data_IF_321169499292
#
_entry.id   IF_321169499292
#
_cell.length_a   1.000
_cell.length_b   1.000
_cell.length_c   1.000
_cell.angle_alpha   90.00
_cell.angle_beta   90.00
_cell.angle_gamma   90.00
#
_symmetry.space_group_name_H-M   'P 1'
#
loop_
_entity.id
_entity.type
_entity.pdbx_description
1 polymer ?
#
# COMPACT_ATOMS: atom_id res chain seq x y z
N UNK A 1 -4.24 -20.64 -26.59
CA UNK A 1 -3.17 -21.07 -26.17
C UNK A 1 -3.20 -21.78 -24.54
N UNK A 2 -2.37 -22.58 -23.83
CA UNK A 2 -2.40 -22.65 -22.59
C UNK A 2 -0.65 -21.99 -22.17
N UNK A 3 -0.98 -21.13 -21.28
CA UNK A 3 0.43 -20.53 -21.02
C UNK A 3 -0.07 -20.90 -19.12
N UNK A 4 -0.58 -21.50 -18.58
CA UNK A 4 -0.69 -21.75 -17.35
C UNK A 4 0.78 -21.54 -16.27
N UNK A 5 1.05 -21.12 -15.91
CA UNK A 5 2.48 -21.08 -14.83
C UNK A 5 3.93 -20.62 -15.61
N UNK A 6 3.75 -20.20 -17.00
CA UNK A 6 4.57 -19.85 -17.49
C UNK A 6 5.54 -18.44 -17.25
N UNK A 7 6.88 -18.27 -17.74
CA UNK A 7 7.63 -17.24 -17.01
C UNK A 7 8.11 -16.20 -18.39
N UNK A 8 7.13 -15.18 -18.23
CA UNK A 8 7.15 -14.29 -19.66
C UNK A 8 7.56 -12.71 -18.79
N UNK A 9 8.41 -12.80 -17.84
CA UNK A 9 9.06 -11.46 -17.22
C UNK A 9 10.00 -10.89 -17.76
N UNK A 10 9.52 -9.75 -18.39
CA UNK A 10 10.40 -8.98 -19.74
C UNK A 10 9.83 -9.46 -20.54
N UNK A 11 9.23 -10.23 -21.27
CA UNK A 11 9.02 -10.71 -22.57
C UNK A 11 8.19 -9.80 -23.73
N UNK A 12 8.57 -9.11 -24.85
CA UNK A 12 7.87 -8.56 -25.65
C UNK A 12 6.43 -9.30 -26.34
N UNK A 13 5.57 -8.99 -25.95
CA UNK A 13 4.21 -9.83 -26.60
C UNK A 13 3.58 -8.46 -27.69
N UNK A 14 4.33 -7.86 -27.89
CA UNK A 14 3.42 -6.55 -28.62
C UNK A 14 2.86 -7.35 -30.21
N UNK A 15 1.91 -6.84 -30.31
CA UNK A 15 0.97 -7.29 -31.28
C UNK A 15 0.50 -8.77 -31.35
N UNK A 16 0.61 -9.61 -30.39
CA UNK A 16 0.36 -10.52 -29.90
C UNK A 16 -0.78 -10.81 -29.70
N UNK A 17 -1.40 -12.04 -30.31
CA UNK A 17 -3.45 -12.88 -30.37
C UNK A 17 -2.80 -13.59 -29.01
N UNK A 18 -3.81 -13.16 -27.94
CA UNK A 18 -3.70 -13.58 -26.71
C UNK A 18 -5.30 -14.10 -26.31
N UNK A 19 -5.84 -13.54 -27.29
CA UNK A 19 -7.50 -13.82 -27.12
C UNK A 19 -7.45 -14.94 -26.80
N UNK A 20 -8.63 -15.62 -25.73
CA UNK A 20 -9.23 -16.68 -24.77
C UNK A 20 -7.84 -17.59 -24.50
N UNK A 21 -6.95 -17.15 -24.27
CA UNK A 21 -5.61 -17.65 -23.69
C UNK A 21 -5.61 -18.19 -22.05
N UNK A 22 -5.12 -19.30 -22.00
CA UNK A 22 -5.09 -19.28 -20.19
C UNK A 22 -3.67 -18.71 -19.60
N UNK A 23 -4.24 -18.06 -18.86
CA UNK A 23 -2.68 -16.99 -18.39
C UNK A 23 -2.68 -17.31 -17.17
N UNK A 24 -3.51 -18.03 -16.22
CA UNK A 24 -3.37 -18.81 -15.25
C UNK A 24 -2.19 -18.73 -14.40
N UNK A 25 -2.04 -18.27 -13.28
CA UNK A 25 -0.47 -18.22 -12.52
C UNK A 25 0.68 -17.74 -13.40
N UNK A 26 0.41 -16.96 -13.99
CA UNK A 26 1.66 -16.57 -15.28
C UNK A 26 2.43 -15.63 -14.53
N UNK A 27 3.93 -15.72 -14.58
CA UNK A 27 4.96 -14.55 -14.20
C UNK A 27 5.31 -13.67 -15.68
N UNK A 28 4.59 -12.62 -15.48
CA UNK A 28 4.68 -11.44 -16.98
C UNK A 28 5.12 -10.37 -16.30
N UNK A 29 5.90 -9.76 -14.81
CA UNK A 29 6.46 -9.22 -14.60
C UNK A 29 7.58 -8.17 -15.57
N UNK A 30 7.20 -6.88 -15.72
CA UNK A 30 7.99 -5.73 -16.74
C UNK A 30 7.65 -6.40 -18.50
N UNK A 31 6.64 -7.21 -18.70
CA UNK A 31 6.28 -7.70 -20.14
C UNK A 31 5.57 -6.39 -21.00
N UNK A 32 5.83 -6.40 -22.49
CA UNK A 32 5.72 -5.45 -23.56
C UNK A 32 4.15 -5.95 -23.74
N UNK A 33 2.95 -6.11 -23.37
CA UNK A 33 1.85 -6.02 -24.16
C UNK A 33 1.00 -5.01 -24.99
N UNK A 34 1.84 -4.25 -25.39
CA UNK A 34 1.61 -3.11 -26.39
C UNK A 34 0.95 -3.65 -27.39
N UNK A 35 -0.25 -3.11 -27.93
CA UNK A 35 -1.15 -3.53 -29.10
C UNK A 35 -1.68 -5.12 -28.94
N UNK A 36 -1.07 -5.99 -27.97
CA UNK A 36 -2.03 -7.13 -27.89
C UNK A 36 -3.22 -7.46 -27.47
N UNK A 37 -3.93 -8.65 -28.34
CA UNK A 37 -5.34 -8.36 -27.82
C UNK A 37 -5.13 -9.73 -26.62
N UNK A 38 -6.40 -9.46 -25.75
CA UNK A 38 -6.65 -10.19 -24.03
C UNK A 38 -7.58 -10.37 -24.39
N UNK A 39 -8.90 -10.29 -25.29
CA UNK A 39 -10.10 -10.70 -25.14
C UNK A 39 -10.50 -12.10 -24.86
N UNK A 40 -11.48 -11.99 -23.68
CA UNK A 40 -11.97 -13.16 -23.32
C UNK A 40 -10.33 -14.40 -22.46
N UNK A 41 -9.31 -13.58 -22.45
CA UNK A 41 -8.65 -14.76 -21.86
C UNK A 41 -8.33 -14.85 -20.67
N UNK A 42 -7.68 -16.30 -19.90
CA UNK A 42 -8.05 -16.42 -18.56
C UNK A 42 -7.40 -15.80 -17.71
N UNK A 43 -7.64 -14.99 -16.47
CA UNK A 43 -6.94 -14.25 -15.94
C UNK A 43 -6.78 -14.48 -13.96
N UNK A 44 -6.54 -15.66 -13.72
CA UNK A 44 -6.61 -16.78 -12.33
C UNK A 44 -4.81 -16.67 -11.87
N UNK A 45 -4.84 -15.69 -10.61
CA UNK A 45 -3.95 -15.12 -9.80
C UNK A 45 -2.24 -14.65 -10.80
N UNK A 46 -2.81 -14.05 -11.34
CA UNK A 46 -2.04 -13.56 -12.57
C UNK A 46 -1.72 -12.09 -11.73
N UNK A 47 -0.53 -11.77 -11.36
CA UNK A 47 -0.04 -10.50 -11.37
C UNK A 47 -0.36 -9.60 -12.40
N UNK A 48 -0.84 -8.37 -12.33
CA UNK A 48 -1.42 -7.51 -12.77
C UNK A 48 -0.38 -6.15 -13.56
N UNK A 49 0.36 -5.89 -12.31
CA UNK A 49 1.42 -4.82 -12.39
C UNK A 49 2.15 -4.59 -13.27
N UNK A 50 3.12 -3.17 -13.08
CA UNK A 50 4.23 -3.23 -14.00
C UNK A 50 4.44 -3.76 -15.81
N UNK A 51 2.90 -3.90 -16.18
CA UNK A 51 3.22 -4.08 -17.85
C UNK A 51 2.94 -2.94 -18.65
N UNK A 52 3.40 -2.62 -19.67
CA UNK A 52 3.20 -1.84 -20.74
C UNK A 52 1.71 -2.71 -21.85
N UNK A 53 1.16 -1.36 -21.39
CA UNK A 53 -0.34 -1.93 -22.27
C UNK A 53 -0.69 -1.06 -23.46
N UNK A 54 0.44 -0.57 -23.96
CA UNK A 54 -0.17 1.09 -25.15
C UNK A 54 -0.69 0.40 -25.65
N UNK A 55 -2.26 1.08 -25.93
CA UNK A 55 -3.15 0.01 -27.40
C UNK A 55 -3.44 -1.03 -26.80
N UNK A 56 -3.12 -1.65 -25.96
CA UNK A 56 -4.13 -3.24 -25.41
C UNK A 56 -5.53 -3.25 -25.41
N UNK A 57 -6.02 -4.52 -26.16
CA UNK A 57 -7.33 -4.72 -27.00
C UNK A 57 -8.05 -5.44 -25.90
N UNK A 58 -8.63 -5.00 -24.64
CA UNK A 58 -9.56 -6.27 -24.12
C UNK A 58 -11.21 -5.51 -23.41
N UNK A 59 -11.81 -6.35 -24.20
CA UNK A 59 -13.15 -6.02 -23.42
C UNK A 59 -14.03 -6.98 -22.72
N UNK A 60 -13.03 -8.27 -22.49
CA UNK A 60 -13.47 -8.87 -21.24
C UNK A 60 -12.23 -9.70 -21.04
N UNK A 61 -12.69 -10.42 -19.57
CA UNK A 61 -12.09 -11.32 -19.25
C UNK A 61 -12.42 -12.23 -17.81
N UNK A 62 -11.67 -13.80 -18.17
CA UNK A 62 -12.10 -14.89 -17.34
C UNK A 62 -11.64 -14.70 -15.64
N UNK A 63 -11.99 -14.27 -14.69
CA UNK A 63 -11.14 -14.21 -13.23
C UNK A 63 -11.52 -15.24 -12.68
N UNK A 64 -12.49 -16.51 -13.24
CA UNK A 64 -12.71 -17.57 -12.36
C UNK A 64 -11.29 -18.66 -12.23
N UNK A 65 -11.36 -19.25 -10.87
CA UNK A 65 -10.17 -20.34 -10.92
C UNK A 65 -9.70 -21.46 -12.03
N UNK A 66 -10.86 -21.79 -12.38
CA UNK A 66 -10.97 -22.96 -13.41
C UNK A 66 -11.27 -22.44 -14.72
N UNK A 67 -11.27 -21.06 -14.85
CA UNK A 67 -11.31 -20.48 -16.50
C UNK A 67 -12.99 -21.01 -17.21
N UNK A 68 -13.77 -21.35 -16.56
CA UNK A 68 -15.28 -21.91 -17.02
C UNK A 68 -16.21 -20.97 -17.02
N UNK A 69 -15.79 -19.28 -17.00
CA UNK A 69 -16.44 -18.36 -17.28
C UNK A 69 -17.45 -17.70 -16.19
N UNK A 70 -17.52 -18.36 -15.36
CA UNK A 70 -18.50 -18.29 -13.74
C UNK A 70 -17.78 -16.66 -13.35
N UNK A 71 -16.58 -15.91 -13.49
CA UNK A 71 -16.38 -14.81 -13.21
C UNK A 71 -15.78 -14.01 -14.83
N UNK A 72 -16.64 -13.57 -15.19
CA UNK A 72 -16.82 -12.89 -16.32
C UNK A 72 -16.65 -10.93 -16.07
N UNK A 73 -15.46 -10.62 -15.88
CA UNK A 73 -15.23 -8.61 -15.83
C UNK A 73 -15.60 -8.24 -16.90
N UNK A 74 -16.30 -7.82 -17.59
CA UNK A 74 -16.05 -6.82 -18.75
C UNK A 74 -15.64 -5.19 -18.51
N UNK A 75 -14.98 -5.10 -19.61
CA UNK A 75 -13.75 -3.56 -19.44
C UNK A 75 -14.22 -3.22 -21.05
N UNK A 76 -14.25 -1.71 -20.14
CA UNK A 76 -14.45 -0.52 -21.55
C UNK A 76 -13.22 -0.42 -22.01
N UNK A 77 -13.13 0.11 -22.91
CA UNK A 77 -11.74 0.95 -23.80
C UNK A 77 -10.91 1.52 -23.06
N UNK A 78 -11.61 2.21 -22.00
CA UNK A 78 -10.75 2.92 -20.47
C UNK A 78 -10.46 2.12 -19.50
N UNK A 79 -11.42 1.46 -19.09
CA UNK A 79 -11.01 0.62 -18.09
C UNK A 79 -10.26 -0.32 -17.88
N UNK A 80 -9.97 -0.66 -19.32
CA UNK A 80 -8.99 -1.57 -19.67
C UNK A 80 -7.46 -1.19 -19.42
N UNK A 81 -7.07 0.12 -19.67
CA UNK A 81 -5.51 0.41 -19.05
C UNK A 81 -5.40 0.60 -17.74
N UNK A 82 -6.80 0.60 -17.18
CA UNK A 82 -6.58 1.05 -15.81
C UNK A 82 -6.58 -0.42 -14.63
N UNK A 83 -7.29 -1.59 -15.44
CA UNK A 83 -7.07 -3.19 -15.48
C UNK A 83 -5.68 -3.38 -15.34
N UNK A 84 -5.22 -3.09 -16.22
CA UNK A 84 -3.96 -3.79 -16.76
C UNK A 84 -2.89 -2.82 -16.03
N UNK A 85 -2.82 -1.85 -15.93
CA UNK A 85 -1.88 -0.80 -15.30
C UNK A 85 -2.40 -0.14 -13.85
N UNK A 86 -2.79 -1.31 -12.64
CA UNK A 86 -2.83 -0.95 -11.10
C UNK A 86 -1.77 -0.75 -11.05
N UNK A 87 -1.58 0.28 -10.15
CA UNK A 87 -0.33 1.33 -9.23
C UNK A 87 -0.02 -0.25 -8.47
N UNK A 88 1.02 -0.50 -8.44
CA UNK A 88 1.53 -1.17 -7.38
C UNK A 88 0.99 -0.41 -5.73
N UNK A 89 0.58 -1.34 -4.83
CA UNK A 89 0.22 -1.03 -3.99
C UNK A 89 1.19 -0.89 -2.88
N UNK A 90 0.85 0.09 -2.70
CA UNK A 90 2.42 1.10 -2.45
C UNK A 90 2.00 1.45 -0.24
N UNK A 91 2.86 1.69 0.63
CA UNK A 91 2.69 2.17 1.71
C UNK A 91 4.15 3.33 1.72
N UNK A 92 3.82 4.80 2.08
CA UNK A 92 4.54 5.74 2.01
C UNK A 92 4.50 6.18 3.33
N UNK A 93 5.85 6.26 4.19
CA UNK A 93 6.13 6.96 5.46
C UNK A 93 6.68 8.34 4.82
N UNK A 94 6.33 9.23 5.10
CA UNK A 94 7.06 10.21 5.01
C UNK A 94 7.43 11.55 6.36
N UNK A 95 8.63 11.36 6.77
CA UNK A 95 9.79 12.15 7.42
C UNK A 95 10.08 13.73 7.69
N UNK A 96 9.43 14.61 8.25
CA UNK A 96 10.18 15.65 8.36
C UNK A 96 11.27 15.73 8.80
N UNK A 97 12.31 14.68 8.43
CA UNK A 97 13.83 14.92 9.08
C UNK A 97 14.44 14.10 7.83
N UNK A 98 15.82 14.55 7.69
CA UNK A 98 16.89 13.88 6.61
C UNK A 98 17.21 12.95 7.06
N UNK A 99 17.79 11.92 6.35
CA UNK A 99 18.11 10.67 7.06
C UNK A 99 19.60 10.87 7.64
N UNK A 100 19.91 10.14 8.86
CA UNK A 100 21.35 10.03 8.78
C UNK A 100 21.95 9.18 9.53
N UNK A 101 22.79 8.84 9.24
CA UNK A 101 23.82 7.34 9.34
C UNK A 101 23.48 6.69 10.18
N UNK A 102 23.19 7.11 11.72
CA UNK A 102 22.80 6.31 12.37
C UNK A 102 21.08 5.75 12.24
N UNK A 103 20.47 6.33 11.83
CA UNK A 103 18.72 6.34 11.54
C UNK A 103 18.76 5.25 10.37
N UNK A 104 19.52 5.80 9.68
CA UNK A 104 20.02 4.57 8.23
C UNK A 104 20.12 3.05 8.96
N UNK A 105 21.00 3.12 10.04
CA UNK A 105 21.52 1.49 10.00
C UNK A 105 20.09 0.83 11.40
N UNK A 106 19.24 1.86 12.02
CA UNK A 106 18.52 1.21 12.86
C UNK A 106 17.26 0.85 11.70
N UNK A 107 16.64 2.16 10.70
CA UNK A 107 15.90 1.17 9.93
C UNK A 107 16.02 0.00 8.86
N UNK A 108 17.37 -0.33 8.78
CA UNK A 108 17.47 -1.56 7.67
C UNK A 108 17.42 -2.35 8.88
N UNK A 109 17.95 -2.24 10.53
CA UNK A 109 17.61 -3.60 11.34
C UNK A 109 16.73 -3.79 11.42
N UNK A 110 15.48 -2.52 11.47
CA UNK A 110 14.42 -2.84 11.80
C UNK A 110 13.65 -3.60 10.94
N UNK A 111 14.00 -3.14 9.26
CA UNK A 111 13.34 -3.77 8.32
C UNK A 111 13.84 -5.19 8.60
N UNK A 112 15.26 -5.84 8.61
CA UNK A 112 15.90 -6.85 8.79
C UNK A 112 15.08 -8.04 9.65
N UNK A 113 14.14 -7.33 10.82
CA UNK A 113 13.89 -7.89 11.84
C UNK A 113 12.42 -8.10 11.83
N UNK A 114 11.44 -7.11 10.99
CA UNK A 114 10.45 -7.32 10.40
C UNK A 114 10.25 -8.60 9.21
N UNK A 115 11.23 -8.53 8.18
CA UNK A 115 11.12 -9.22 6.94
C UNK A 115 11.25 -10.66 7.83
N UNK A 116 12.25 -10.97 8.78
CA UNK A 116 12.61 -12.49 9.71
C UNK A 116 11.21 -12.54 10.47
N UNK A 117 10.18 -12.06 11.05
CA UNK A 117 9.34 -11.97 11.81
C UNK A 117 7.86 -12.34 10.88
N UNK A 118 7.92 -11.43 9.88
CA UNK A 118 6.50 -11.28 9.44
C UNK A 118 6.81 -11.44 7.58
N UNK A 119 6.43 -12.62 7.19
CA UNK A 119 6.67 -12.67 5.65
C UNK A 119 5.31 -11.99 4.47
N UNK A 120 5.50 -10.82 5.56
CA UNK A 120 4.64 -9.64 4.73
C UNK A 120 5.55 -8.87 3.43
N UNK A 121 6.76 -8.85 3.87
CA UNK A 121 7.94 -8.18 3.01
C UNK A 121 8.23 -8.35 2.10
N UNK A 122 8.30 -8.49 0.69
CA UNK A 122 8.92 -9.38 -0.48
C UNK A 122 10.46 -8.79 -0.87
N UNK A 123 10.01 -7.20 -0.54
CA UNK A 123 11.32 -6.47 -1.38
C UNK A 123 11.48 -5.45 -0.52
N UNK A 124 12.99 -4.65 0.08
CA UNK A 124 13.54 -3.71 0.64
C UNK A 124 13.02 -2.25 0.11
N UNK A 125 12.01 -1.74 0.72
CA UNK A 125 11.81 -0.67 1.05
C UNK A 125 12.54 0.31 -0.50
N UNK A 126 11.94 1.79 -0.86
CA UNK A 126 12.83 2.26 -1.57
C UNK A 126 13.02 3.60 -0.80
N UNK A 127 14.56 4.13 -0.66
CA UNK A 127 14.73 5.21 0.68
C UNK A 127 14.37 6.54 -0.68
N UNK A 128 14.28 7.45 -0.49
CA UNK A 128 13.80 8.51 -1.15
C UNK A 128 14.27 10.01 -0.14
N UNK A 129 16.19 10.29 -0.38
CA UNK A 129 16.24 11.46 0.48
C UNK A 129 15.74 12.89 -0.37
N UNK A 130 15.47 13.23 0.70
CA UNK A 130 15.59 15.35 0.13
C UNK A 130 16.41 15.83 1.80
N UNK A 131 16.77 17.48 0.84
CA UNK A 131 17.59 18.01 1.91
C UNK A 131 16.72 18.23 3.30
N UNK A 132 15.29 18.13 3.86
CA UNK A 132 14.42 18.49 4.72
C UNK A 132 13.49 17.27 4.85
N UNK A 133 13.43 16.04 4.28
CA UNK A 133 12.51 14.73 4.23
C UNK A 133 12.92 13.67 3.82
N UNK A 134 12.89 12.56 4.43
CA UNK A 134 12.84 11.24 3.98
C UNK A 134 11.76 10.57 3.54
N UNK A 135 11.57 9.89 2.81
CA UNK A 135 10.31 8.97 2.19
C UNK A 135 10.67 7.75 2.19
N UNK A 136 10.19 6.56 3.22
CA UNK A 136 10.26 5.27 3.12
C UNK A 136 8.97 5.02 2.39
N UNK A 137 9.12 4.31 0.75
CA UNK A 137 8.24 4.02 0.11
C UNK A 137 8.14 2.12 -0.14
N UNK A 138 7.37 1.15 0.63
CA UNK A 138 7.47 0.22 0.71
C UNK A 138 6.07 -0.42 -0.70
N UNK A 139 6.72 -0.97 -1.34
CA UNK A 139 5.93 -2.10 -2.78
C UNK A 139 5.55 -3.16 -2.23
N UNK A 140 3.77 -3.32 -2.10
CA UNK A 140 3.05 -4.62 -1.93
C UNK A 140 2.79 -5.28 -3.23
N UNK A 141 2.45 -6.62 -2.98
CA UNK A 141 1.21 -7.55 -3.93
C UNK A 141 0.73 -7.77 -3.47
N UNK A 142 0.09 -7.63 -2.36
CA UNK A 142 -1.60 -7.47 -1.79
C UNK A 142 -1.68 -6.38 -1.25
N UNK A 143 -3.16 -6.17 -1.31
CA UNK A 143 -3.71 -5.03 -0.41
C UNK A 143 -4.47 -5.18 0.55
N UNK A 144 -4.76 -6.26 1.10
CA UNK A 144 -4.96 -7.11 2.55
C UNK A 144 -3.86 -6.79 3.26
N UNK A 145 -2.62 -6.94 2.66
CA UNK A 145 -1.31 -6.11 3.64
C UNK A 145 -0.90 -4.77 3.69
N UNK A 146 -1.72 -3.57 3.05
CA UNK A 146 -1.69 -1.89 3.31
C UNK A 146 -1.65 -2.22 4.83
N UNK A 147 -2.76 -2.21 4.92
CA UNK A 147 -3.17 -1.68 6.88
C UNK A 147 -1.98 -2.67 7.85
N UNK A 148 -1.92 -3.58 7.59
CA UNK A 148 -1.13 -4.42 8.47
C UNK A 148 0.06 -4.04 8.40
N UNK A 149 0.85 -3.64 6.83
CA UNK A 149 2.38 -2.90 7.12
C UNK A 149 2.90 -1.96 7.41
N UNK A 150 1.24 -0.77 7.10
CA UNK A 150 1.46 0.59 7.86
C UNK A 150 1.58 0.31 9.16
N UNK A 151 0.71 -0.51 9.92
CA UNK A 151 0.81 -0.76 11.48
C UNK A 151 2.42 -1.08 12.27
N UNK A 152 3.05 -1.83 11.26
CA UNK A 152 4.24 -2.59 11.47
C UNK A 152 5.48 -1.51 11.46
N UNK A 153 5.60 -0.90 9.91
CA UNK A 153 6.55 0.29 9.55
C UNK A 153 6.43 1.12 11.18
N UNK A 154 5.46 1.59 10.75
CA UNK A 154 5.24 3.10 11.90
C UNK A 154 6.35 3.07 13.35
N UNK A 155 6.01 1.67 14.15
CA UNK A 155 6.86 1.56 15.56
C UNK A 155 8.05 1.96 15.58
N UNK A 156 9.23 2.47 14.73
CA UNK A 156 10.45 3.05 15.52
C UNK A 156 9.85 4.40 15.86
N UNK A 157 8.96 4.62 15.14
CA UNK A 157 8.29 6.37 15.30
C UNK A 157 7.58 6.74 16.66
N UNK A 158 8.08 8.00 17.14
CA UNK A 158 7.24 8.43 18.53
C UNK A 158 5.48 8.16 18.10
N UNK A 159 4.68 8.90 16.79
CA UNK A 159 3.87 8.75 16.63
C UNK A 159 3.32 7.28 16.08
N UNK A 160 3.56 6.57 16.41
CA UNK A 160 3.65 5.03 16.47
C UNK A 160 1.87 4.53 16.71
N UNK A 161 1.82 4.46 18.41
CA UNK A 161 0.79 4.83 18.58
C UNK A 161 -0.69 5.15 18.30
N UNK A 162 -0.41 6.45 18.39
CA UNK A 162 -1.22 7.60 17.34
C UNK A 162 -1.77 7.10 16.42
N UNK A 163 -0.52 6.30 15.01
CA UNK A 163 -1.24 5.72 14.15
C UNK A 163 -1.66 4.56 13.85
N UNK A 164 -1.33 3.42 14.68
CA UNK A 164 -1.64 2.51 15.16
C UNK A 164 -3.13 2.51 15.38
N UNK A 165 -3.49 3.07 16.47
CA UNK A 165 -4.80 3.26 16.94
C UNK A 165 -5.46 3.86 15.91
N UNK A 166 -5.04 4.85 15.10
CA UNK A 166 -6.37 5.33 13.94
C UNK A 166 -6.42 3.79 13.21
N UNK A 167 -5.59 3.04 12.46
CA UNK A 167 -5.47 1.97 11.48
C UNK A 167 -6.49 0.82 12.44
N UNK A 168 -6.65 0.55 13.59
CA UNK A 168 -7.72 -0.17 14.34
C UNK A 168 -8.84 0.38 14.27
N UNK A 169 -8.50 1.95 14.50
CA UNK A 169 -10.23 2.24 14.66
C UNK A 169 -11.29 2.56 13.15
N UNK A 170 -10.09 2.48 12.43
CA UNK A 170 -10.76 2.66 11.14
C UNK A 170 -11.31 1.30 10.46
N UNK A 171 -10.69 0.46 10.81
CA UNK A 171 -11.21 -0.98 10.75
C UNK A 171 -12.44 -1.31 11.59
N UNK A 172 -12.45 -0.92 12.53
CA UNK A 172 -13.52 -0.99 13.42
C UNK A 172 -15.02 -0.44 12.91
N UNK A 173 -14.79 1.17 12.75
CA UNK A 173 -15.86 1.70 11.61
C UNK A 173 -16.35 1.10 10.50
N UNK A 174 -15.13 0.69 9.77
CA UNK A 174 -15.29 0.05 8.75
C UNK A 174 -16.22 -1.35 8.84
N UNK A 175 -16.18 -2.14 9.46
CA UNK A 175 -17.03 -3.34 10.04
C UNK A 175 -18.26 -3.27 10.63
N UNK A 176 -18.36 -1.82 11.33
CA UNK A 176 -19.56 -1.73 11.44
C UNK A 176 -20.97 -0.98 10.77
N UNK A 177 -20.12 -0.67 9.83
CA UNK A 177 -21.25 0.17 8.13
C UNK A 177 -21.81 -1.68 7.80
N UNK A 178 -22.31 -2.72 8.36
CA UNK A 178 -22.64 -3.77 7.65
C UNK A 178 -24.40 -3.44 7.43
N UNK A 179 -24.07 -3.91 5.80
CA UNK A 179 -25.31 -3.71 4.92
C UNK A 179 -25.59 -2.68 4.03
N UNK A 180 -24.56 -1.83 4.07
CA UNK A 180 -24.15 -0.70 2.99
C UNK A 180 -23.17 -1.22 1.69
N UNK A 181 -22.51 -2.12 2.05
CA UNK A 181 -21.11 -2.72 1.97
C UNK A 181 -21.84 -3.92 0.47
N UNK A 182 -20.35 -3.73 -0.52
CA UNK A 182 -20.71 -4.76 -1.16
C UNK A 182 -20.01 -6.25 -0.81
N UNK A 183 -20.58 -7.08 -1.16
CA UNK A 183 -19.91 -8.50 -1.19
C UNK A 183 -17.78 -8.58 -1.21
N UNK A 184 -17.70 -7.43 -2.10
CA UNK A 184 -16.56 -7.46 -2.20
C UNK A 184 -15.74 -6.52 -0.91
N UNK A 185 -16.04 -5.16 -0.72
CA UNK A 185 -16.27 -4.51 -0.14
C UNK A 185 -15.62 -5.04 1.38
N UNK A 186 -16.85 -6.20 1.58
CA UNK A 186 -16.98 -7.06 2.93
C UNK A 186 -15.51 -8.09 2.91
N UNK A 187 -15.18 -8.58 1.87
CA UNK A 187 -14.17 -9.43 1.63
C UNK A 187 -13.12 -8.84 2.20
N UNK A 188 -12.73 -7.95 1.48
CA UNK A 188 -11.07 -6.87 1.42
C UNK A 188 -11.15 -6.00 2.87
N UNK A 189 -12.21 -6.00 3.62
CA UNK A 189 -12.08 -5.34 5.12
C UNK A 189 -11.52 -6.96 6.36
N UNK A 190 -12.47 -7.54 5.81
CA UNK A 190 -12.49 -9.28 6.90
C UNK A 190 -10.69 -9.67 6.24
N UNK A 191 -10.50 -9.77 5.03
CA UNK A 191 -9.00 -9.78 4.77
C UNK A 191 -7.99 -9.19 5.54
N UNK A 192 -8.26 -7.90 5.43
CA UNK A 192 -7.22 -7.15 5.98
C UNK A 192 -7.34 -6.84 8.03
N UNK A 193 -8.67 -7.49 8.52
CA UNK A 193 -8.75 -7.53 9.73
C UNK A 193 -8.40 -9.21 9.95
N UNK A 194 -8.19 -9.47 9.42
CA UNK A 194 -7.44 -11.15 9.78
C UNK A 194 -6.12 -11.08 9.12
N UNK A 195 -5.27 -10.39 8.65
CA UNK A 195 -3.99 -10.08 8.91
C UNK A 195 -3.69 -9.33 10.00
N UNK A 196 -4.47 -8.15 10.22
CA UNK A 196 -3.93 -7.48 11.34
C UNK A 196 -3.69 -8.09 12.95
N UNK A 197 -5.21 -8.53 12.91
CA UNK A 197 -5.95 -9.40 13.91
C UNK A 197 -4.25 -9.46 14.95
N UNK A 198 -3.62 -11.22 14.12
CA UNK A 198 -2.62 -11.03 14.88
C UNK A 198 -1.39 -10.39 15.61
N UNK A 199 -1.04 -9.39 14.83
CA UNK A 199 -0.07 -8.32 14.68
C UNK A 199 -0.47 -7.32 15.88
N UNK A 200 -1.64 -6.93 15.83
CA UNK A 200 -2.50 -6.22 17.43
C UNK A 200 -2.45 -7.38 18.36
N UNK A 201 -1.13 -6.93 19.56
CA UNK A 201 -1.11 -7.92 21.10
C UNK A 201 0.46 -8.53 20.46
N UNK A 202 0.90 -9.01 19.56
CA UNK A 202 1.96 -9.87 19.16
C UNK A 202 3.20 -9.53 19.35
N UNK A 203 3.54 -7.95 18.75
CA UNK A 203 4.56 -6.77 18.53
C UNK A 203 5.00 -6.31 19.89
N UNK A 204 6.02 -7.24 20.47
CA UNK A 204 7.12 -7.00 21.65
C UNK A 204 8.00 -5.62 20.52
N UNK A 205 7.99 -4.45 21.18
CA UNK A 205 8.84 -3.18 21.06
C UNK A 205 10.09 -3.90 20.15
N UNK A 206 10.53 -3.89 18.97
CA UNK A 206 11.52 -4.05 18.29
C UNK A 206 13.00 -3.97 18.82
N UNK A 207 13.53 -4.46 19.22
CA UNK A 207 14.36 -4.15 20.04
C UNK A 207 15.78 -3.06 18.69
N UNK A 208 15.97 -1.78 19.40
CA UNK A 208 16.63 -1.34 18.39
C UNK A 208 18.08 -1.35 18.50
N UNK A 209 19.09 -1.27 17.67
CA UNK A 209 20.87 -1.29 18.05
C UNK A 209 21.20 -0.05 18.92
N UNK A 210 20.85 0.44 20.28
CA UNK A 210 22.26 1.01 20.76
C UNK A 210 21.86 2.63 20.74
N UNK A 211 20.94 3.19 22.21
CA UNK A 211 21.74 4.24 22.90
C UNK A 211 21.93 5.70 22.66
N UNK A 212 21.64 5.89 20.98
CA UNK A 212 22.01 7.22 20.85
C UNK A 212 20.42 7.37 21.07
N UNK A 213 19.78 9.17 21.32
CA UNK A 213 18.53 9.62 20.78
C UNK A 213 19.09 10.15 19.48
N UNK A 214 18.49 9.84 19.00
CA UNK A 214 17.92 10.49 17.25
C UNK A 214 16.94 10.91 17.40
N UNK A 215 17.14 12.13 16.74
CA UNK A 215 15.93 13.30 16.51
C UNK A 215 15.14 12.75 15.51
N UNK A 216 15.38 11.92 14.58
CA UNK A 216 14.99 11.34 13.46
C UNK A 216 13.49 10.60 13.52
N UNK A 217 13.63 9.84 15.01
CA UNK A 217 12.34 9.12 15.25
C UNK A 217 11.47 9.82 16.15
N UNK A 218 11.68 10.79 16.36
CA UNK A 218 10.93 11.91 16.95
C UNK A 218 10.11 12.94 16.28
N UNK A 219 10.37 13.27 14.90
CA UNK A 219 10.26 13.79 14.12
C UNK A 219 8.92 13.42 13.46
N UNK A 220 8.27 14.66 13.46
CA UNK A 220 6.87 14.43 12.58
C UNK A 220 6.55 13.70 11.42
N UNK A 221 5.93 12.63 11.42
CA UNK A 221 5.10 11.88 10.43
C UNK A 221 4.27 11.80 9.50
N UNK A 222 4.00 11.63 8.67
CA UNK A 222 2.92 11.27 7.44
C UNK A 222 2.91 10.14 6.64
N UNK A 223 2.52 9.23 6.86
CA UNK A 223 1.68 8.01 6.41
C UNK A 223 0.73 7.88 5.60
N UNK A 224 0.91 7.63 4.13
CA UNK A 224 0.13 7.57 3.31
C UNK A 224 -0.10 6.06 2.27
N UNK A 225 -1.23 5.32 1.75
CA UNK A 225 -1.65 4.38 1.55
C UNK A 225 -1.87 4.54 0.16
N UNK A 226 -1.11 3.48 -0.63
CA UNK A 226 -1.97 3.83 -2.03
C UNK A 226 -2.26 2.43 -2.82
N UNK A 227 -3.45 2.52 -3.03
CA UNK A 227 -4.23 0.97 -3.38
C UNK A 227 -4.07 0.92 -5.30
N UNK A 228 -4.05 -0.10 -5.84
CA UNK A 228 -3.99 -0.58 -6.58
C UNK A 228 -4.79 0.51 -7.86
N UNK A 229 -5.86 0.72 -7.57
CA UNK A 229 -5.84 1.81 -8.76
C UNK A 229 -5.25 3.32 -8.87
N UNK A 230 -4.61 3.74 -7.80
CA UNK A 230 -3.40 4.85 -7.43
C UNK A 230 -4.18 5.64 -6.88
N UNK A 231 -5.05 5.81 -6.11
CA UNK A 231 -5.97 6.55 -5.11
C UNK A 231 -4.75 6.61 -4.02
N UNK A 232 -4.25 7.33 -3.59
CA UNK A 232 -3.97 8.04 -2.15
C UNK A 232 -4.96 8.41 -1.03
N UNK A 233 -4.49 7.44 -0.21
CA UNK A 233 -5.52 7.66 1.54
C UNK A 233 -4.29 7.89 2.55
N UNK A 234 -4.63 9.18 2.74
CA UNK A 234 -3.80 9.52 4.37
C UNK A 234 -3.85 8.87 5.57
N UNK A 235 -3.55 8.12 6.16
CA UNK A 235 -3.80 7.26 7.15
C UNK A 235 -3.44 8.13 8.35
N UNK A 236 -2.47 9.09 8.54
CA UNK A 236 -1.85 9.78 9.78
C UNK A 236 -1.57 10.57 9.10
N UNK A 237 -1.51 12.02 9.76
CA UNK A 237 -0.34 12.98 9.75
C UNK A 237 -0.05 13.68 10.84
N UNK A 238 0.76 14.19 11.56
CA UNK A 238 0.96 14.78 12.73
C UNK A 238 0.61 16.14 12.48
N UNK A 239 0.18 16.83 13.60
CA UNK A 239 -0.78 18.12 13.39
C UNK A 239 0.69 19.37 13.47
N UNK A 240 2.40 19.22 13.25
CA UNK A 240 3.48 19.81 13.23
C UNK A 240 3.66 19.66 11.77
N UNK A 241 3.26 18.29 10.86
CA UNK A 241 4.09 18.28 9.48
C UNK A 241 3.99 19.57 9.00
N UNK A 242 5.37 19.42 8.22
CA UNK A 242 5.62 20.45 7.39
C UNK A 242 5.73 22.02 8.19
N UNK A 243 5.45 22.10 9.30
CA UNK A 243 5.57 23.38 9.99
C UNK A 243 6.69 23.77 10.30
N UNK A 244 6.92 25.42 9.58
CA UNK A 244 8.72 25.42 10.71
C UNK A 244 8.56 25.58 12.00
N UNK A 245 9.81 24.79 12.24
CA UNK A 245 10.12 25.12 13.72
C UNK A 245 11.54 26.15 13.51
N UNK A 246 10.88 27.43 13.49
CA UNK A 246 12.17 28.53 12.77
C UNK A 246 12.69 28.34 14.68
N UNK A 247 13.95 27.64 14.85
CA UNK A 247 14.76 27.90 16.33
C UNK A 247 15.21 29.58 15.75
N UNK A 248 14.84 30.65 16.18
CA UNK A 248 15.56 31.81 16.60
C UNK A 248 16.19 31.53 18.10
N UNK A 249 17.66 31.87 17.94
CA UNK A 249 18.36 31.49 18.88
C UNK A 249 17.82 32.24 20.01
N UNK A 250 17.54 32.21 21.06
CA UNK A 250 18.30 32.95 22.69
C UNK A 250 17.07 34.34 23.47
N UNK A 251 16.15 33.89 22.53
CA UNK A 251 15.17 34.38 23.79
C UNK A 251 13.38 33.94 23.91
N UNK A 252 13.45 33.46 24.95
CA UNK A 252 11.96 33.39 25.74
C UNK A 252 10.67 33.32 24.55
N UNK A 253 10.33 32.17 24.45
CA UNK A 253 9.15 31.64 23.74
C UNK A 253 8.14 31.22 25.04
N UNK A 254 7.37 32.68 25.24
CA UNK A 254 6.09 32.68 25.22
C UNK A 254 5.18 32.59 24.18
N UNK A 255 4.80 31.47 23.82
CA UNK A 255 4.46 30.78 22.93
C UNK A 255 2.71 31.22 23.58
N UNK A 256 2.05 32.79 22.83
CA UNK A 256 0.86 33.16 23.16
C UNK A 256 -0.13 32.82 21.57
N UNK A 257 -0.88 31.21 21.96
CA UNK A 257 -1.32 30.32 21.59
C UNK A 257 -1.52 29.98 22.77
N UNK A 258 -3.23 30.18 23.29
CA UNK A 258 -4.57 29.37 24.18
C UNK A 258 -4.01 28.04 23.82
N UNK A 259 -4.20 28.27 25.14
CA UNK A 259 -4.53 26.86 26.06
C UNK A 259 -6.11 26.40 25.93
N UNK A 260 -6.00 25.74 25.13
CA UNK A 260 -7.15 24.74 25.06
C UNK A 260 -7.84 23.66 23.28
N UNK A 261 -6.55 23.62 21.98
CA UNK A 261 -7.04 22.80 21.13
C UNK A 261 -6.31 21.65 20.44
N UNK A 262 -6.47 20.78 21.48
CA UNK A 262 -6.23 19.11 20.97
C UNK A 262 -6.35 19.56 19.23
N UNK A 263 -6.05 19.67 18.29
CA UNK A 263 -6.68 19.80 17.15
C UNK A 263 -6.19 18.37 16.48
N UNK A 264 -6.92 17.60 16.92
CA UNK A 264 -6.99 15.97 16.54
C UNK A 264 -6.42 15.44 15.06
N UNK A 265 -5.80 15.11 15.28
CA UNK A 265 -4.92 14.27 13.75
C UNK A 265 -6.39 13.78 12.94
N UNK A 266 -5.51 14.18 11.51
CA UNK A 266 -6.71 14.19 10.30
C UNK A 266 -7.82 13.24 10.88
N UNK A 267 -9.23 12.84 11.28
CA UNK A 267 -9.72 11.31 11.43
C UNK A 267 -9.98 11.09 10.02
N UNK A 268 -9.69 9.78 9.23
CA UNK A 268 -10.14 9.35 7.98
C UNK A 268 -11.61 9.36 8.38
N UNK A 269 -12.33 9.97 7.14
CA UNK A 269 -13.58 9.84 6.93
C UNK A 269 -14.10 8.58 6.12
N UNK A 270 -14.92 7.56 7.01
CA UNK A 270 -15.17 6.11 6.32
C UNK A 270 -15.29 6.20 5.23
N UNK A 271 -16.07 7.30 4.55
CA UNK A 271 -16.39 7.51 3.36
C UNK A 271 -14.80 7.38 2.18
N UNK A 272 -14.08 8.11 2.48
CA UNK A 272 -13.10 8.02 1.83
C UNK A 272 -12.21 7.09 2.12
N UNK A 273 -12.30 6.11 3.10
CA UNK A 273 -11.61 4.77 3.06
C UNK A 273 -12.47 3.62 2.53
N UNK A 274 -14.09 3.93 2.32
CA UNK A 274 -14.88 2.71 1.35
C UNK A 274 -14.38 3.16 -0.13
N UNK A 275 -14.42 4.80 -0.45
CA UNK A 275 -13.66 4.87 -2.12
C UNK A 275 -11.94 4.26 -1.94
N UNK A 276 -11.67 4.20 -1.12
CA UNK A 276 -10.02 4.02 -1.21
C UNK A 276 -10.25 2.48 -0.93
N UNK A 277 -11.48 1.85 -0.78
CA UNK A 277 -11.01 0.13 -0.61
C UNK A 277 -12.07 -0.17 -1.86
N UNK A 278 -12.95 0.66 -2.17
CA UNK A 278 -13.32 0.20 -4.07
C UNK A 278 -12.38 0.20 -5.21
N UNK A 279 -11.18 0.84 -4.53
CA UNK A 279 -10.26 1.07 -5.51
C UNK A 279 -9.17 -0.33 -5.73
N UNK A 280 -10.03 -1.33 -4.61
CA UNK A 280 -9.01 -2.50 -4.19
C UNK A 280 -9.70 -3.49 -5.65
N UNK A 281 -8.20 -3.65 -6.57
CA UNK A 281 -8.60 -4.78 -7.94
C UNK A 281 -8.81 -6.45 -7.14
N UNK A 282 -9.64 -6.50 -7.17
CA UNK A 282 -10.49 -7.61 -6.82
C UNK A 282 -9.36 -8.25 -7.47
N UNK A 283 -8.69 -9.66 -6.81
CA UNK A 283 -8.33 -10.69 -7.55
C UNK A 283 -8.17 -11.70 -6.19
N UNK A 284 -9.54 -11.69 -5.11
CA UNK A 284 -8.88 -12.98 -4.17
C UNK A 284 -10.51 -13.21 -4.22
N UNK A 285 -10.66 -14.34 -4.84
CA UNK A 285 -11.14 -15.82 -4.51
C UNK A 285 -10.44 -17.27 -4.97
#
# INVERSE_FOLDING_TARGET
ADLSNAILSEASLVHADLSQAKLTRIDWAGADLSQTTLTGAKLYETPRFGLQTEGLLCEWVDLSPTGDRSHIHHLGPDEAQLFFRPSQPQVRVIIDSPLEAYSHLVIASFYHQIARKFALLESPPSIQLTPRRTTLTFNLNQESHLLAIAYLIVQPFKDAQATQSSIVELLKTLQELDGVLSPQEQAAIEQSAQRLGPLVGQLKPVTMPGGEADNFFDAPIQVLLQNSSGEPLTLYQHPQFGKRIVNISGAITRSLGLPGEARRAARIQAEQAREFLRGFYLLEV
#
